data_IF_942958670542
#
_entry.id   IF_942958670542
#
_cell.length_a   1.000
_cell.length_b   1.000
_cell.length_c   1.000
_cell.angle_alpha   90.00
_cell.angle_beta   90.00
_cell.angle_gamma   90.00
#
_symmetry.space_group_name_H-M   'P 1'
#
loop_
_entity.id
_entity.type
_entity.pdbx_description
1 polymer ?
#
# COMPACT_ATOMS: atom_id res chain seq x y z
N UNK A 1 -9.31 -23.79 -6.80
CA UNK A 1 -9.61 -22.47 -7.26
C UNK A 1 -8.22 -21.37 -7.24
N UNK A 2 -8.14 -20.45 -8.70
CA UNK A 2 -7.16 -19.86 -9.02
C UNK A 2 -7.41 -18.38 -8.39
N UNK A 3 -6.10 -17.85 -7.41
CA UNK A 3 -6.22 -16.45 -6.93
C UNK A 3 -5.89 -15.72 -7.93
N UNK A 4 -6.34 -14.19 -7.52
CA UNK A 4 -6.06 -12.95 -8.44
C UNK A 4 -4.51 -13.00 -8.24
N UNK A 5 -3.37 -12.87 -9.57
CA UNK A 5 -2.21 -12.54 -10.25
C UNK A 5 -1.72 -11.19 -9.36
N UNK A 6 -2.80 -10.08 -8.82
CA UNK A 6 -2.59 -8.96 -8.70
C UNK A 6 -1.72 -8.73 -7.24
N UNK A 7 -0.61 -8.27 -7.00
CA UNK A 7 0.26 -7.92 -6.07
C UNK A 7 -0.51 -8.80 -4.74
N UNK A 8 -0.84 -10.26 -4.49
CA UNK A 8 -1.07 -11.06 -3.59
C UNK A 8 -2.17 -10.38 -3.24
N UNK A 9 -3.65 -10.14 -4.03
CA UNK A 9 -4.66 -9.76 -4.10
C UNK A 9 -5.33 -11.55 -3.75
N UNK A 10 -6.02 -11.80 -2.78
CA UNK A 10 -6.53 -12.95 -2.40
C UNK A 10 -8.24 -13.22 -2.61
N UNK A 11 -8.88 -12.15 -3.58
CA UNK A 11 -9.77 -12.49 -3.87
C UNK A 11 -9.66 -13.89 -5.15
N UNK A 12 -10.63 -14.77 -5.25
CA UNK A 12 -10.61 -15.28 -6.60
C UNK A 12 -10.50 -15.11 -7.64
N UNK A 13 -9.63 -15.04 -8.74
CA UNK A 13 -9.72 -15.09 -9.67
C UNK A 13 -11.23 -15.89 -10.80
N UNK A 14 -11.56 -14.47 -11.98
CA UNK A 14 -12.19 -15.10 -12.43
C UNK A 14 -12.56 -15.77 -13.58
N UNK A 15 -13.48 -16.71 -14.14
CA UNK A 15 -12.86 -17.85 -14.99
C UNK A 15 -12.59 -17.03 -16.52
N UNK A 16 -11.60 -17.11 -16.99
CA UNK A 16 -10.73 -16.68 -18.48
C UNK A 16 -9.55 -16.46 -17.95
N UNK A 17 -8.92 -15.25 -19.52
CA UNK A 17 -7.69 -15.35 -19.55
C UNK A 17 -7.40 -14.42 -18.83
N UNK A 18 -6.44 -15.09 -18.19
CA UNK A 18 -5.47 -13.44 -17.22
C UNK A 18 -5.89 -13.77 -16.09
N UNK A 19 -6.10 -14.56 -15.15
CA UNK A 19 -6.22 -15.18 -14.06
C UNK A 19 -6.13 -13.24 -12.74
N UNK A 20 -7.19 -12.74 -12.81
CA UNK A 20 -7.61 -11.09 -12.47
C UNK A 20 -9.00 -11.70 -11.96
N UNK A 21 -9.28 -10.78 -10.14
CA UNK A 21 -10.61 -11.04 -9.79
C UNK A 21 -11.70 -9.69 -10.43
N UNK A 22 -12.65 -9.58 -10.03
CA UNK A 22 -13.41 -8.35 -10.31
C UNK A 22 -13.24 -7.37 -10.87
N UNK A 23 -12.61 -6.37 -9.31
CA UNK A 23 -11.93 -5.57 -9.26
C UNK A 23 -10.49 -5.21 -9.97
N UNK A 24 -9.79 -6.11 -10.27
CA UNK A 24 -8.93 -6.15 -11.64
C UNK A 24 -8.89 -6.11 -12.60
N UNK A 25 -9.77 -6.68 -12.97
CA UNK A 25 -10.10 -7.30 -14.32
C UNK A 25 -9.92 -6.27 -15.64
N UNK A 26 -9.83 -4.78 -15.26
CA UNK A 26 -9.03 -3.86 -16.05
C UNK A 26 -8.08 -3.16 -15.81
N UNK A 27 -7.25 -3.97 -14.68
CA UNK A 27 -5.91 -3.32 -14.59
C UNK A 27 -4.90 -4.00 -15.25
N UNK A 28 -3.81 -3.46 -15.75
CA UNK A 28 -2.84 -4.31 -16.81
C UNK A 28 -1.51 -4.27 -16.19
N UNK A 29 -0.77 -5.33 -16.07
CA UNK A 29 0.02 -5.70 -15.48
C UNK A 29 1.34 -5.16 -16.12
N UNK A 30 2.68 -4.91 -15.06
CA UNK A 30 4.09 -4.40 -15.89
C UNK A 30 4.47 -5.41 -16.71
N UNK A 31 5.05 -5.42 -17.94
CA UNK A 31 5.86 -6.29 -18.86
C UNK A 31 6.85 -6.80 -18.14
N UNK A 32 7.81 -6.72 -16.89
CA UNK A 32 8.87 -7.02 -16.70
C UNK A 32 8.28 -8.34 -15.50
N UNK A 33 8.57 -9.53 -16.14
CA UNK A 33 8.74 -10.89 -15.80
C UNK A 33 8.57 -11.20 -14.50
N UNK A 34 7.92 -11.45 -13.90
CA UNK A 34 7.52 -11.57 -12.17
C UNK A 34 6.90 -10.27 -11.80
N UNK A 35 6.75 -9.47 -12.22
CA UNK A 35 6.17 -8.32 -11.64
C UNK A 35 4.39 -8.35 -11.48
N UNK A 36 4.01 -8.45 -10.24
CA UNK A 36 2.79 -8.20 -10.14
C UNK A 36 2.59 -6.88 -9.95
N UNK A 37 2.89 -6.22 -10.11
CA UNK A 37 2.76 -4.55 -9.96
C UNK A 37 2.01 -3.77 -11.71
N UNK A 38 0.87 -2.64 -10.84
CA UNK A 38 0.20 -2.26 -12.44
C UNK A 38 1.33 -1.20 -12.59
N UNK A 39 0.34 -1.71 -13.77
CA UNK A 39 1.48 -0.09 -15.12
C UNK A 39 1.02 1.04 -14.61
N UNK A 40 2.00 1.94 -14.87
CA UNK A 40 1.80 3.67 -14.77
C UNK A 40 1.58 3.84 -15.84
N UNK A 41 2.69 3.48 -16.68
CA UNK A 41 2.90 4.19 -18.08
C UNK A 41 3.69 3.53 -18.73
N UNK A 42 3.91 3.44 -20.41
CA UNK A 42 4.91 2.64 -21.01
C UNK A 42 5.10 1.11 -20.93
N UNK A 43 3.65 0.81 -20.65
CA UNK A 43 3.63 -0.85 -19.66
C UNK A 43 4.53 -1.11 -18.67
N UNK A 44 4.91 -0.46 -17.69
CA UNK A 44 5.82 -0.76 -16.81
C UNK A 44 5.38 0.08 -15.46
N UNK A 45 5.33 -0.69 -14.41
CA UNK A 45 5.04 0.01 -13.39
C UNK A 45 6.03 1.27 -12.65
N UNK A 46 5.72 1.85 -11.46
CA UNK A 46 6.66 2.97 -11.04
C UNK A 46 8.52 2.20 -11.07
N UNK A 47 8.57 1.18 -9.94
CA UNK A 47 9.59 0.86 -9.74
C UNK A 47 10.43 0.32 -11.29
N UNK A 48 9.99 0.08 -12.32
CA UNK A 48 10.48 -0.87 -13.36
C UNK A 48 10.29 0.48 -14.47
N UNK A 49 10.09 1.90 -14.21
CA UNK A 49 10.82 3.07 -15.34
C UNK A 49 9.14 3.60 -15.72
N UNK A 50 8.21 2.97 -15.40
CA UNK A 50 6.71 3.67 -15.51
C UNK A 50 6.68 5.44 -15.47
N UNK A 51 7.67 5.78 -14.50
CA UNK A 51 7.80 7.47 -14.30
C UNK A 51 9.20 7.38 -15.22
N UNK A 52 8.72 8.97 -15.38
CA UNK A 52 10.24 9.38 -15.82
C UNK A 52 11.37 9.58 -14.60
N UNK A 53 12.30 9.77 -14.91
CA UNK A 53 13.91 9.71 -14.11
C UNK A 53 13.76 11.16 -14.33
N UNK A 54 14.75 11.48 -13.18
CA UNK A 54 15.81 13.11 -12.90
C UNK A 54 16.83 13.67 -14.22
N UNK A 55 16.67 14.68 -15.01
CA UNK A 55 17.55 14.62 -15.92
C UNK A 55 18.97 14.83 -15.65
N UNK A 56 19.48 14.72 -14.03
CA UNK A 56 20.66 15.00 -13.81
C UNK A 56 21.43 13.37 -13.78
N UNK A 57 22.41 13.69 -14.35
CA UNK A 57 23.34 12.28 -14.57
C UNK A 57 23.71 11.80 -12.73
N UNK A 58 23.34 10.59 -13.31
CA UNK A 58 23.34 10.09 -12.02
C UNK A 58 22.21 10.06 -10.67
N UNK A 59 21.34 10.65 -10.92
CA UNK A 59 20.38 10.41 -10.22
C UNK A 59 19.26 9.69 -10.32
N UNK A 60 19.29 8.66 -9.23
CA UNK A 60 18.10 7.51 -9.52
C UNK A 60 16.47 7.91 -8.98
N UNK A 61 16.73 9.25 -8.75
CA UNK A 61 15.13 9.60 -8.17
C UNK A 61 14.05 10.06 -9.27
N UNK A 62 13.12 9.98 -9.09
CA UNK A 62 12.21 10.03 -10.23
C UNK A 62 11.27 11.89 -10.04
N UNK A 63 10.80 12.09 -11.27
CA UNK A 63 10.37 13.29 -11.34
C UNK A 63 8.66 13.74 -11.35
N UNK A 64 8.16 13.92 -10.68
CA UNK A 64 6.64 13.91 -10.35
C UNK A 64 5.69 15.05 -11.87
N UNK A 65 6.60 16.09 -12.45
CA UNK A 65 6.51 16.75 -13.33
C UNK A 65 7.54 17.76 -13.95
N UNK A 66 7.76 17.79 -15.09
CA UNK A 66 8.84 18.43 -15.71
C UNK A 66 10.28 17.27 -15.98
N UNK A 67 11.51 17.85 -15.98
CA UNK A 67 12.48 17.40 -15.95
C UNK A 67 13.60 17.12 -14.86
N UNK A 68 13.13 17.49 -13.71
CA UNK A 68 13.79 17.20 -12.81
C UNK A 68 13.15 17.25 -11.13
N UNK A 69 13.85 16.28 -10.63
CA UNK A 69 13.33 15.57 -9.18
C UNK A 69 12.58 17.04 -8.16
N UNK A 70 12.32 16.40 -7.01
CA UNK A 70 12.35 17.13 -5.73
C UNK A 70 13.94 18.00 -5.19
N UNK A 71 14.63 17.01 -5.45
CA UNK A 71 15.65 17.37 -4.84
C UNK A 71 16.40 18.35 -5.65
N UNK A 72 16.27 18.09 -7.36
CA UNK A 72 17.40 18.91 -8.50
C UNK A 72 16.04 20.06 -8.62
N UNK A 73 15.43 20.81 -8.02
CA UNK A 73 14.66 21.85 -8.09
C UNK A 73 13.31 21.59 -8.99
N UNK A 74 13.14 20.32 -9.69
CA UNK A 74 11.84 19.62 -9.65
C UNK A 74 10.20 20.33 -9.27
N UNK A 75 9.34 20.53 -9.68
CA UNK A 75 8.11 21.11 -9.37
C UNK A 75 7.93 20.48 -8.12
N UNK A 76 7.19 21.27 -7.21
CA UNK A 76 6.79 21.12 -5.44
C UNK A 76 5.33 21.43 -5.71
N UNK A 77 4.18 20.18 -5.52
CA UNK A 77 2.87 21.14 -5.70
C UNK A 77 2.76 21.66 -4.62
N UNK A 78 3.39 22.20 -3.70
CA UNK A 78 3.30 23.13 -2.73
C UNK A 78 2.04 24.31 -3.15
N UNK A 79 1.15 23.93 -2.91
CA UNK A 79 -0.55 24.85 -3.18
C UNK A 79 -0.68 25.72 -2.12
N UNK A 80 -0.78 26.79 -1.81
CA UNK A 80 -1.63 27.92 -0.86
C UNK A 80 -2.10 27.79 -0.91
N UNK A 81 -3.23 28.24 -0.06
CA UNK A 81 -4.56 29.00 0.28
C UNK A 81 -5.17 29.98 -0.71
N UNK A 82 -6.05 29.55 -1.40
CA UNK A 82 -6.73 30.47 -1.93
C UNK A 82 -7.27 31.84 -0.92
N UNK A 83 -7.26 32.22 0.18
CA UNK A 83 -7.81 32.83 0.76
C UNK A 83 -6.53 34.33 0.89
N UNK A 84 -7.47 35.45 0.29
CA UNK A 84 -6.17 36.23 0.43
C UNK A 84 -5.91 36.53 1.64
N UNK A 85 -4.45 36.59 1.65
CA UNK A 85 -3.45 37.13 2.11
C UNK A 85 -3.21 35.49 3.26
N UNK A 86 -3.70 34.41 2.91
CA UNK A 86 -3.36 33.32 3.94
C UNK A 86 -2.30 32.45 2.92
N UNK A 87 -0.81 32.48 3.91
CA UNK A 87 0.38 31.82 3.27
C UNK A 87 0.04 30.28 3.76
N UNK A 88 -0.85 30.24 4.33
CA UNK A 88 -0.43 28.46 4.62
C UNK A 88 -0.80 27.71 3.96
N UNK A 89 -0.21 26.07 4.05
CA UNK A 89 -0.46 25.40 2.75
C UNK A 89 -1.88 24.90 2.58
N UNK A 90 -2.52 24.64 1.27
CA UNK A 90 -3.66 24.02 0.86
C UNK A 90 -3.42 22.66 1.27
N UNK A 91 -4.56 21.95 1.57
CA UNK A 91 -4.75 20.78 2.06
C UNK A 91 -5.71 19.71 1.04
N UNK A 92 -6.86 20.39 0.67
CA UNK A 92 -7.82 20.50 0.58
C UNK A 92 -9.05 20.95 -0.44
N UNK A 93 -9.49 21.19 -1.38
CA UNK A 93 -10.37 22.31 -1.93
C UNK A 93 -9.89 23.54 -2.20
N UNK A 94 -8.17 23.66 -2.49
CA UNK A 94 -7.29 24.69 -2.36
C UNK A 94 -7.75 25.82 -1.18
N UNK A 95 -7.88 25.26 0.03
CA UNK A 95 -8.06 26.11 1.18
C UNK A 95 -7.00 25.15 2.40
N UNK A 96 -6.55 25.63 3.47
CA UNK A 96 -5.70 25.04 4.52
C UNK A 96 -6.75 24.94 5.70
N UNK A 97 -6.45 23.84 6.45
CA UNK A 97 -6.70 23.52 7.24
C UNK A 97 -8.28 24.80 7.99
N UNK A 98 -7.39 26.04 8.35
CA UNK A 98 -8.32 26.64 8.53
C UNK A 98 -9.34 27.81 8.18
N UNK A 99 -9.22 27.48 6.77
CA UNK A 99 -10.52 27.68 5.83
C UNK A 99 -11.12 26.72 4.92
N UNK A 100 -11.06 25.43 5.72
CA UNK A 100 -12.22 24.66 5.17
C UNK A 100 -11.41 23.91 4.16
N UNK A 101 -10.34 23.44 4.63
CA UNK A 101 -9.26 22.41 3.60
C UNK A 101 -8.80 21.10 4.43
N UNK A 102 -9.57 21.09 5.74
CA UNK A 102 -9.59 20.27 6.60
C UNK A 102 -11.16 19.56 6.32
N UNK A 103 -10.98 18.13 6.89
CA UNK A 103 -12.48 17.82 6.77
C UNK A 103 -12.87 17.97 8.60
N UNK A 104 -14.24 18.30 8.47
CA UNK A 104 -15.18 18.26 10.18
C UNK A 104 -15.44 17.23 10.31
N UNK A 105 -15.75 16.99 11.29
CA UNK A 105 -15.86 16.00 12.69
C UNK A 105 -17.98 15.17 11.80
N UNK A 106 -17.39 14.09 11.72
CA UNK A 106 -18.55 13.22 11.57
C UNK A 106 -19.87 13.08 11.92
N UNK A 107 -19.46 13.61 13.77
CA UNK A 107 -20.39 13.57 14.36
C UNK A 107 -21.53 14.76 14.91
N UNK A 108 -22.72 14.64 14.58
CA UNK A 108 -23.97 15.82 14.53
C UNK A 108 -23.61 16.81 15.45
N UNK A 109 -23.60 17.85 15.01
CA UNK A 109 -23.59 19.29 15.97
C UNK A 109 -21.60 19.47 16.61
N UNK A 110 -21.08 18.82 15.82
CA UNK A 110 -20.07 19.39 16.35
C UNK A 110 -18.57 19.22 15.03
N UNK A 111 -18.58 20.82 14.97
CA UNK A 111 -17.69 21.61 13.83
C UNK A 111 -16.17 21.16 14.32
N UNK A 112 -15.54 20.64 15.16
CA UNK A 112 -14.49 20.27 15.52
C UNK A 112 -13.95 19.86 14.12
N UNK A 113 -12.43 19.27 13.87
CA UNK A 113 -11.47 19.10 12.60
C UNK A 113 -12.09 17.67 12.89
N UNK A 114 -11.81 16.89 11.96
CA UNK A 114 -11.78 15.46 11.93
C UNK A 114 -10.59 15.07 11.03
N UNK A 115 -9.79 14.13 12.24
CA UNK A 115 -8.27 13.49 12.06
C UNK A 115 -8.71 12.11 11.67
N UNK A 116 -9.30 11.45 12.46
CA UNK A 116 -8.74 9.64 11.50
C UNK A 116 -10.22 9.21 11.60
N UNK A 117 -10.76 8.52 10.54
CA UNK A 117 -12.21 8.34 10.00
C UNK A 117 -12.79 9.50 9.91
N UNK A 118 -12.95 10.88 9.69
CA UNK A 118 -13.34 11.60 9.92
C UNK A 118 -13.93 12.08 11.32
N UNK A 119 -13.59 11.37 12.42
CA UNK A 119 -13.78 11.89 14.00
C UNK A 119 -13.21 13.04 14.53
N UNK A 120 -13.01 14.03 15.06
CA UNK A 120 -12.72 14.64 16.00
C UNK A 120 -11.65 14.12 16.87
N UNK A 121 -10.58 14.49 17.69
CA UNK A 121 -9.72 13.60 18.61
C UNK A 121 -10.57 12.93 20.02
N UNK A 122 -12.04 14.22 20.52
CA UNK A 122 -12.71 13.64 21.38
C UNK A 122 -13.81 12.52 20.89
N UNK A 123 -13.99 12.31 19.58
CA UNK A 123 -15.37 11.76 19.41
C UNK A 123 -14.16 10.33 18.71
N UNK A 124 -13.46 10.28 18.24
CA UNK A 124 -12.49 9.38 18.07
C UNK A 124 -12.20 8.84 19.77
N UNK A 125 -11.65 9.33 20.47
CA UNK A 125 -11.78 8.42 21.60
C UNK A 125 -12.68 7.71 22.11
N UNK A 126 -13.88 8.46 22.14
CA UNK A 126 -15.08 7.94 22.88
C UNK A 126 -15.90 6.89 21.77
N UNK A 127 -15.44 6.81 20.17
CA UNK A 127 -16.00 5.78 19.41
C UNK A 127 -14.89 4.26 19.81
N UNK A 128 -13.46 4.80 20.26
CA UNK A 128 -13.03 3.58 20.50
C UNK A 128 -13.24 2.78 21.51
N UNK A 129 -13.55 3.72 22.61
CA UNK A 129 -14.08 3.16 24.16
C UNK A 129 -15.51 2.11 24.10
N UNK A 130 -16.20 2.26 23.07
CA UNK A 130 -17.46 2.07 23.00
C UNK A 130 -17.23 0.81 22.04
N UNK A 131 -16.15 0.47 21.03
CA UNK A 131 -15.72 -0.53 20.28
C UNK A 131 -14.93 -1.58 21.37
N UNK A 132 -14.14 -0.51 22.09
CA UNK A 132 -13.46 -1.96 23.27
C UNK A 132 -14.38 -2.24 24.21
N UNK A 133 -15.59 -1.74 24.78
CA UNK A 133 -16.37 -1.83 25.70
C UNK A 133 -16.86 -3.10 24.45
N UNK A 134 -17.73 -3.26 24.11
CA UNK A 134 -18.19 -3.74 22.90
C UNK A 134 -17.65 -5.37 22.80
N UNK A 135 -16.31 -5.42 22.69
CA UNK A 135 -15.31 -6.69 22.75
C UNK A 135 -15.19 -6.91 24.34
N UNK A 136 -15.72 -6.36 25.39
CA UNK A 136 -15.06 -6.76 26.54
C UNK A 136 -16.06 -6.80 27.05
N UNK A 137 -17.71 -6.66 27.12
CA UNK A 137 -18.45 -7.44 27.58
C UNK A 137 -18.65 -8.54 27.30
N UNK A 138 -18.93 -9.55 28.38
CA UNK A 138 -18.57 -11.08 28.35
C UNK A 138 -19.56 -11.83 27.16
N UNK A 139 -20.02 -11.02 26.28
CA UNK A 139 -21.81 -11.77 26.18
C UNK A 139 -21.49 -12.30 24.12
N UNK A 140 -20.31 -12.51 23.69
CA UNK A 140 -19.78 -12.68 22.14
C UNK A 140 -18.79 -13.31 21.91
N UNK A 141 -17.99 -14.21 23.09
CA UNK A 141 -16.68 -15.16 22.96
C UNK A 141 -17.88 -16.57 22.80
N UNK A 142 -18.35 -17.19 21.26
CA UNK A 142 -18.70 -18.08 21.52
C UNK A 142 -17.76 -18.88 21.54
N UNK A 143 -18.63 -19.96 22.56
CA UNK A 143 -17.74 -20.70 23.02
C UNK A 143 -18.13 -21.94 22.39
N UNK A 144 -18.62 -22.21 21.70
CA UNK A 144 -18.32 -23.36 20.56
C UNK A 144 -16.78 -22.82 19.72
N UNK A 145 -16.70 -21.61 19.26
CA UNK A 145 -15.44 -21.48 18.62
C UNK A 145 -14.49 -22.02 19.27
N UNK A 146 -14.36 -21.19 20.49
CA UNK A 146 -13.09 -21.72 21.35
C UNK A 146 -12.75 -22.97 21.87
N UNK A 147 -14.31 -24.13 22.02
CA UNK A 147 -14.21 -25.41 22.06
C UNK A 147 -13.43 -26.07 20.96
N UNK A 148 -13.82 -25.91 19.49
CA UNK A 148 -13.03 -25.95 18.01
C UNK A 148 -11.36 -26.23 18.52
N UNK A 149 -11.19 -24.90 18.85
CA UNK A 149 -9.59 -24.71 18.89
C UNK A 149 -8.96 -25.65 20.06
N UNK A 150 -9.54 -25.77 21.26
CA UNK A 150 -8.94 -26.73 22.17
C UNK A 150 -8.14 -27.73 22.49
N UNK A 151 -9.44 -28.89 20.64
CA UNK A 151 -9.45 -29.96 20.86
C UNK A 151 -8.58 -30.93 20.20
N UNK A 152 -7.61 -30.36 19.67
CA UNK A 152 -6.10 -31.26 19.08
C UNK A 152 -4.51 -30.55 19.28
N UNK A 153 -4.73 -29.92 20.48
CA UNK A 153 -3.02 -29.40 21.21
C UNK A 153 -3.06 -30.86 22.53
N UNK A 154 -2.25 -31.78 22.47
CA UNK A 154 -1.92 -32.66 23.85
C UNK A 154 -0.93 -31.67 24.23
N UNK A 155 -1.16 -30.94 25.37
CA UNK A 155 -0.54 -30.27 26.13
C UNK A 155 0.56 -30.83 27.21
N UNK A 156 1.01 -32.25 26.67
CA UNK A 156 2.08 -32.73 27.07
C UNK A 156 3.43 -32.06 27.05
N UNK A 157 3.71 -31.36 27.88
CA UNK A 157 5.38 -31.11 27.99
C UNK A 157 6.19 -30.33 27.24
N UNK A 158 5.83 -29.19 26.83
CA UNK A 158 7.14 -28.43 26.02
C UNK A 158 8.15 -28.18 27.17
N UNK A 159 9.26 -29.32 27.13
CA UNK A 159 10.31 -28.90 27.73
C UNK A 159 11.28 -27.49 27.66
N UNK A 160 11.03 -27.01 27.91
CA UNK A 160 11.54 -25.50 27.68
C UNK A 160 13.09 -25.41 28.10
N UNK A 161 13.67 -26.73 29.08
CA UNK A 161 15.38 -26.88 29.41
C UNK A 161 16.06 -27.58 28.14
N UNK A 162 15.41 -27.60 26.61
CA UNK A 162 15.88 -28.08 25.66
C UNK A 162 17.08 -27.13 24.92
N UNK A 163 18.31 -27.23 24.89
CA UNK A 163 19.03 -26.76 24.28
C UNK A 163 18.66 -26.21 22.88
N UNK A 164 19.01 -25.02 22.63
CA UNK A 164 18.54 -24.46 21.37
C UNK A 164 19.78 -24.72 20.51
N UNK A 165 19.91 -25.82 19.68
CA UNK A 165 21.05 -26.12 18.89
C UNK A 165 21.06 -25.51 17.34
N UNK A 166 22.03 -24.58 17.13
CA UNK A 166 22.13 -23.29 16.34
C UNK A 166 21.97 -24.05 14.90
N UNK A 167 21.12 -23.68 13.77
CA UNK A 167 20.76 -24.58 12.55
C UNK A 167 22.11 -24.11 12.05
N UNK A 168 22.67 -25.22 11.61
CA UNK A 168 23.68 -25.07 10.61
C UNK A 168 23.38 -24.23 9.12
N UNK A 169 24.06 -23.26 9.56
CA UNK A 169 23.69 -22.56 8.11
C UNK A 169 24.11 -23.12 6.51
N UNK A 170 23.67 -23.89 5.64
CA UNK A 170 24.00 -24.44 4.64
C UNK A 170 23.25 -22.90 3.63
N UNK A 171 24.76 -22.25 3.27
CA UNK A 171 24.79 -21.05 2.47
C UNK A 171 25.10 -21.59 0.89
N UNK A 172 23.72 -21.45 0.13
CA UNK A 172 23.86 -21.44 -1.34
C UNK A 172 24.68 -20.49 -1.71
N UNK A 173 25.81 -20.79 -2.47
CA UNK A 173 26.95 -20.62 -3.14
C UNK A 173 26.09 -19.75 -4.51
N UNK A 174 26.85 -18.42 -5.13
CA UNK A 174 26.24 -17.89 -6.00
C UNK A 174 27.01 -18.27 -7.30
N UNK A 175 26.44 -18.60 -7.98
CA UNK A 175 26.89 -18.98 -9.41
C UNK A 175 26.11 -18.37 -10.22
N UNK A 176 26.89 -17.37 -11.34
CA UNK A 176 26.50 -16.66 -12.09
C UNK A 176 25.57 -16.85 -13.18
N UNK A 177 24.39 -15.98 -13.28
CA UNK A 177 23.57 -15.69 -14.86
C UNK A 177 23.54 -14.21 -15.12
N UNK A 178 23.57 -14.43 -16.73
CA UNK A 178 23.98 -13.14 -17.63
C UNK A 178 22.94 -12.30 -17.57
N UNK A 179 23.02 -11.46 -17.71
CA UNK A 179 22.40 -10.20 -18.23
C UNK A 179 22.10 -10.53 -18.95
N UNK A 180 20.93 -11.21 -20.23
CA UNK A 180 20.50 -10.96 -21.14
C UNK A 180 19.63 -9.84 -21.48
N UNK A 181 19.99 -8.93 -22.39
CA UNK A 181 19.92 -7.60 -22.97
C UNK A 181 18.60 -8.42 -24.00
N UNK A 182 17.23 -7.78 -23.87
CA UNK A 182 16.30 -7.46 -24.57
C UNK A 182 16.67 -6.35 -26.26
N UNK A 183 17.25 -7.21 -26.75
CA UNK A 183 17.71 -6.63 -28.44
C UNK A 183 16.05 -6.28 -28.89
N UNK A 184 16.14 -5.34 -29.02
CA UNK A 184 15.31 -4.06 -30.40
C UNK A 184 15.32 -4.98 -31.53
N UNK A 185 14.63 -5.63 -32.18
CA UNK A 185 14.38 -5.65 -33.78
C UNK A 185 13.79 -4.50 -34.38
N UNK A 186 14.60 -4.22 -35.38
CA UNK A 186 14.06 -2.56 -35.98
C UNK A 186 13.23 -3.37 -37.22
N UNK A 187 11.78 -3.02 -37.23
CA UNK A 187 10.74 -2.84 -38.36
C UNK A 187 11.63 -2.18 -39.25
N UNK A 188 12.07 -2.78 -40.85
CA UNK A 188 12.02 -2.41 -42.08
C UNK A 188 10.44 -2.17 -42.54
N UNK A 189 10.03 -0.90 -42.67
CA UNK A 189 8.98 -0.86 -43.45
C UNK A 189 9.42 -0.37 -44.85
N UNK A 190 9.40 -1.56 -45.95
CA UNK A 190 9.54 -0.63 -47.07
C UNK A 190 8.42 0.29 -47.57
#
# INVERSE_FOLDING_TARGET
MVMCMFNGCPNAALPGPGAKCDFHKNRKMCCVKGCSNQVYARNLCVRHGGRKACRIQGCTNTVRGGDLCLHHGGPSPKRYCTVQGCLRQAHARQKCVRHGGGNVCKVPGCFQYGRVLGLCHRHNKSQQKNIENLYSSEDMIDHSILSLLVQEIPWTRMDWSAPVTPRAGASPTNSDGGLLACELEPLHIS
#
